data_IF_486401081028
#
_entry.id   IF_486401081028
#
_cell.length_a   1.000
_cell.length_b   1.000
_cell.length_c   1.000
_cell.angle_alpha   90.00
_cell.angle_beta   90.00
_cell.angle_gamma   90.00
#
_symmetry.space_group_name_H-M   'P 1'
#
loop_
_entity.id
_entity.type
_entity.pdbx_description
1 polymer ?
#
# COMPACT_ATOMS: atom_id res chain seq x y z
N UNK A 1 11.16 1.41 -6.08
CA UNK A 1 9.41 0.98 -5.86
C UNK A 1 8.71 2.09 -6.95
N UNK A 2 7.57 1.78 -7.85
CA UNK A 2 6.85 2.44 -8.12
C UNK A 2 5.66 2.20 -8.68
N UNK A 3 4.56 3.52 -8.57
CA UNK A 3 3.06 3.36 -8.04
C UNK A 3 2.59 4.47 -7.86
N UNK A 4 1.43 4.81 -8.23
CA UNK A 4 0.59 5.61 -7.40
C UNK A 4 -0.99 4.88 -6.78
N UNK A 5 -0.70 4.44 -5.53
CA UNK A 5 -1.63 3.99 -4.87
C UNK A 5 -2.58 4.69 -4.09
N UNK A 6 -3.72 4.43 -4.00
CA UNK A 6 -4.69 4.66 -2.64
C UNK A 6 -4.75 3.62 -1.74
N UNK A 7 -4.46 3.30 -0.60
CA UNK A 7 -4.74 2.02 0.55
C UNK A 7 -5.94 2.06 1.38
N UNK A 8 -6.87 1.72 1.69
CA UNK A 8 -8.20 2.11 2.20
C UNK A 8 -7.73 1.18 3.57
N UNK A 9 -7.51 1.26 4.71
CA UNK A 9 -7.65 0.24 6.09
C UNK A 9 -9.10 0.36 6.32
N UNK A 10 -9.99 -1.00 7.07
CA UNK A 10 -10.80 -1.66 7.28
C UNK A 10 -10.92 -0.56 8.75
N UNK A 11 -12.56 0.37 8.23
CA UNK A 11 -12.89 1.20 9.07
C UNK A 11 -11.45 2.83 9.71
N UNK A 12 -10.66 2.51 8.65
CA UNK A 12 -9.44 3.77 8.43
C UNK A 12 -9.65 4.94 7.42
N UNK A 13 -8.86 5.76 7.78
CA UNK A 13 -9.16 7.13 6.21
C UNK A 13 -8.31 6.35 5.18
N UNK A 14 -8.12 6.40 3.50
CA UNK A 14 -7.53 6.53 2.55
C UNK A 14 -6.69 7.10 2.44
N UNK A 15 -5.00 6.21 2.71
CA UNK A 15 -3.56 6.57 2.63
C UNK A 15 -2.83 6.31 1.41
N UNK A 16 -2.83 7.50 0.18
CA UNK A 16 -1.94 7.65 -0.73
C UNK A 16 -0.17 7.32 -0.59
N UNK A 17 -0.14 6.80 -1.68
CA UNK A 17 1.09 5.45 -1.22
C UNK A 17 1.96 6.19 -2.72
N UNK A 18 3.04 6.52 -2.77
CA UNK A 18 4.05 6.64 -3.80
C UNK A 18 5.07 6.51 -4.07
N UNK A 19 6.30 7.07 -5.30
CA UNK A 19 7.52 6.41 -5.47
C UNK A 19 8.63 7.39 -4.17
N UNK A 20 9.20 6.43 -3.43
CA UNK A 20 10.01 6.56 -2.48
C UNK A 20 9.31 6.82 -0.85
N UNK A 21 8.04 6.66 -0.85
CA UNK A 21 7.59 5.73 0.31
C UNK A 21 7.54 4.34 1.07
N UNK A 22 8.00 4.25 2.47
CA UNK A 22 8.34 3.34 3.08
C UNK A 22 6.67 3.09 4.03
N UNK A 23 6.48 1.90 3.58
CA UNK A 23 5.57 1.51 4.03
C UNK A 23 5.41 0.32 5.12
N UNK A 24 4.55 -0.06 6.09
CA UNK A 24 4.74 -1.18 6.47
C UNK A 24 3.26 -1.79 7.10
N UNK A 25 2.61 -2.74 6.22
CA UNK A 25 1.73 -3.20 6.60
C UNK A 25 1.29 -4.60 7.80
N UNK A 26 1.16 -4.74 8.81
CA UNK A 26 1.12 -5.19 10.11
C UNK A 26 0.29 -6.55 9.89
N UNK A 27 0.79 -7.51 10.42
CA UNK A 27 -0.12 -8.83 10.53
C UNK A 27 -1.31 -8.49 10.67
N UNK A 28 -2.54 -8.79 10.23
CA UNK A 28 -4.02 -8.96 10.06
C UNK A 28 -4.26 -7.62 10.00
N UNK A 29 -3.68 -6.98 8.93
CA UNK A 29 -4.35 -5.64 8.69
C UNK A 29 -4.78 -6.50 7.51
N UNK A 30 -6.12 -6.18 7.41
CA UNK A 30 -7.32 -5.64 6.11
C UNK A 30 -7.57 -4.53 5.38
N UNK A 31 -7.37 -4.43 4.28
CA UNK A 31 -7.19 -3.23 3.54
C UNK A 31 -7.70 -3.48 1.90
N UNK A 32 -8.20 -2.55 1.43
CA UNK A 32 -8.16 -2.59 -0.32
C UNK A 32 -7.35 -1.29 -1.05
N UNK A 33 -7.09 -1.77 -1.85
CA UNK A 33 -6.18 -1.68 -2.99
C UNK A 33 -6.67 -0.94 -4.01
N UNK A 34 -6.71 0.55 -4.45
CA UNK A 34 -6.56 1.62 -5.25
C UNK A 34 -5.70 1.56 -6.11
N UNK A 35 -5.36 1.11 -7.40
CA UNK A 35 -4.08 1.03 -8.21
C UNK A 35 -4.61 2.15 -9.48
N UNK A 36 -3.95 3.10 -9.41
CA UNK A 36 -4.09 4.55 -10.33
C UNK A 36 -2.83 4.44 -11.30
N UNK A 37 -1.80 3.44 -10.82
CA UNK A 37 -0.90 3.61 -12.09
C UNK A 37 0.30 2.17 -11.52
N UNK A 38 0.41 1.70 -12.24
CA UNK A 38 1.45 0.23 -12.30
C UNK A 38 1.89 0.35 -11.43
N UNK A 39 1.97 -0.90 -9.98
CA UNK A 39 2.86 -1.00 -8.95
C UNK A 39 3.84 -1.95 -9.25
N UNK A 40 5.27 -1.35 -8.87
CA UNK A 40 6.28 -2.74 -8.80
C UNK A 40 6.74 -2.75 -7.13
N UNK A 41 6.07 -3.46 -6.37
CA UNK A 41 6.36 -4.07 -4.87
C UNK A 41 7.53 -4.89 -4.88
N UNK A 42 8.28 -5.07 -3.79
CA UNK A 42 9.59 -5.67 -3.14
C UNK A 42 8.80 -6.14 -1.84
N UNK A 43 8.65 -7.54 -1.46
CA UNK A 43 8.69 -7.93 -0.45
C UNK A 43 9.65 -8.71 0.61
N UNK A 44 9.33 -8.76 1.60
CA UNK A 44 10.72 -9.08 2.18
C UNK A 44 9.44 -10.31 3.36
N UNK A 45 9.66 -11.71 3.02
CA UNK A 45 9.17 -12.40 3.89
C UNK A 45 9.79 -12.97 4.41
N UNK A 46 9.93 -13.29 6.06
CA UNK A 46 10.81 -14.15 7.03
C UNK A 46 9.95 -15.50 7.36
#
# INVERSE_FOLDING_TARGET
MEGDVLVTPDGGQPVQIGKGDLVTFPAGLFCTWEITKDVKKHYLFD
#
